data_IF_714365352982
#
_entry.id   IF_714365352982
#
_cell.length_a   1.000
_cell.length_b   1.000
_cell.length_c   1.000
_cell.angle_alpha   90.00
_cell.angle_beta   90.00
_cell.angle_gamma   90.00
#
_symmetry.space_group_name_H-M   'P 1'
#
loop_
_entity.id
_entity.type
_entity.pdbx_description
1 polymer ?
#
# COMPACT_ATOMS: atom_id res chain seq x y z
N UNK A 1 -34.05 -12.08 28.37
CA UNK A 1 -32.35 -12.69 28.05
C UNK A 1 -31.62 -12.72 26.77
N UNK A 2 -32.79 -13.53 25.67
CA UNK A 2 -32.10 -14.02 24.74
C UNK A 2 -32.21 -12.80 23.60
N UNK A 3 -32.71 -11.80 23.67
CA UNK A 3 -32.30 -10.68 23.02
C UNK A 3 -31.24 -10.02 23.32
N UNK A 4 -30.90 -9.75 24.88
CA UNK A 4 -29.15 -9.12 25.36
C UNK A 4 -28.52 -10.26 24.64
N UNK A 5 -28.61 -11.92 24.61
CA UNK A 5 -27.50 -12.34 24.09
C UNK A 5 -28.05 -12.46 22.48
N UNK A 6 -28.28 -11.98 21.50
CA UNK A 6 -27.80 -11.89 20.21
C UNK A 6 -27.63 -10.37 19.87
N UNK A 7 -28.13 -9.37 21.02
CA UNK A 7 -27.64 -8.47 20.87
C UNK A 7 -26.03 -8.13 21.01
N UNK A 8 -25.35 -8.73 21.95
CA UNK A 8 -24.21 -9.00 22.27
C UNK A 8 -23.19 -10.15 21.65
N UNK A 9 -24.21 -11.08 20.99
CA UNK A 9 -23.39 -12.26 19.70
C UNK A 9 -23.29 -11.28 18.52
N UNK A 10 -24.00 -10.36 18.02
CA UNK A 10 -23.93 -9.57 16.86
C UNK A 10 -22.85 -8.62 16.75
N UNK A 11 -22.60 -7.83 18.12
CA UNK A 11 -21.37 -7.31 18.41
C UNK A 11 -20.24 -7.55 18.36
N UNK A 12 -19.96 -8.75 18.81
CA UNK A 12 -19.05 -9.49 18.91
C UNK A 12 -18.45 -10.02 17.11
N UNK A 13 -19.61 -10.68 16.49
CA UNK A 13 -19.20 -10.86 15.08
C UNK A 13 -19.14 -9.67 14.43
N UNK A 14 -19.34 -8.31 14.71
CA UNK A 14 -19.36 -6.77 14.14
C UNK A 14 -17.67 -6.60 14.64
N UNK A 15 -17.31 -7.07 15.84
CA UNK A 15 -15.55 -6.84 16.09
C UNK A 15 -15.00 -7.68 15.23
N UNK A 16 -15.18 -8.64 15.10
CA UNK A 16 -14.20 -10.18 14.23
C UNK A 16 -14.03 -9.28 12.95
N UNK A 17 -15.20 -9.19 12.36
CA UNK A 17 -15.52 -8.39 11.14
C UNK A 17 -14.18 -7.64 10.55
N UNK A 18 -14.74 -6.72 11.83
CA UNK A 18 -13.80 -5.36 11.65
C UNK A 18 -12.44 -5.72 11.64
N UNK A 19 -11.55 -6.88 12.82
CA UNK A 19 -10.56 -7.48 12.87
C UNK A 19 -10.02 -7.73 11.61
N UNK A 20 -10.86 -8.40 10.71
CA UNK A 20 -10.67 -9.16 9.94
C UNK A 20 -10.36 -8.29 8.64
N UNK A 21 -10.95 -7.38 8.56
CA UNK A 21 -10.47 -6.12 7.77
C UNK A 21 -9.37 -5.49 7.94
N UNK A 22 -8.95 -5.18 9.30
CA UNK A 22 -7.69 -4.55 10.17
C UNK A 22 -6.58 -5.84 9.41
N UNK A 23 -6.60 -6.80 9.51
CA UNK A 23 -5.44 -8.06 9.29
C UNK A 23 -5.58 -7.79 7.91
N UNK A 24 -6.31 -7.86 6.95
CA UNK A 24 -6.55 -7.85 5.57
C UNK A 24 -5.11 -6.68 5.00
N UNK A 25 -6.04 -5.61 5.99
CA UNK A 25 -5.13 -4.02 5.16
C UNK A 25 -3.52 -3.94 5.78
N UNK A 26 -3.15 -4.62 7.12
CA UNK A 26 -1.95 -4.93 7.22
C UNK A 26 -0.99 -6.08 6.35
N UNK A 27 -2.00 -7.00 5.44
CA UNK A 27 -1.18 -8.45 5.14
C UNK A 27 -0.66 -7.36 3.75
N UNK A 28 -2.06 -6.43 3.38
CA UNK A 28 -1.67 -5.86 1.66
C UNK A 28 -0.36 -4.33 2.07
N UNK A 29 -0.52 -4.16 2.92
CA UNK A 29 0.85 -3.37 3.69
C UNK A 29 2.29 -3.53 3.50
N UNK A 30 1.94 -4.99 4.39
CA UNK A 30 3.43 -5.90 4.38
C UNK A 30 3.97 -6.19 2.79
N UNK A 31 2.94 -6.63 2.08
CA UNK A 31 3.23 -6.81 0.39
C UNK A 31 3.81 -5.81 -0.17
N UNK A 32 3.02 -4.23 -0.06
CA UNK A 32 3.55 -3.72 -0.72
C UNK A 32 5.17 -2.83 -0.35
N UNK A 33 5.26 -3.00 1.18
CA UNK A 33 6.70 -3.19 1.46
C UNK A 33 7.36 -3.85 0.86
N UNK A 34 7.23 -5.25 0.89
CA UNK A 34 8.46 -6.08 0.19
C UNK A 34 8.92 -5.43 -1.17
N UNK A 35 7.49 -5.28 -1.96
CA UNK A 35 7.79 -5.28 -3.13
C UNK A 35 8.66 -3.50 -3.35
N UNK A 36 8.70 -2.88 -2.64
CA UNK A 36 9.18 -1.30 -2.57
C UNK A 36 10.50 -1.68 -1.92
N UNK A 37 10.59 -2.90 -1.04
CA UNK A 37 12.04 -3.31 -0.65
C UNK A 37 13.06 -3.75 -1.92
N UNK A 38 12.41 -4.62 -2.59
CA UNK A 38 13.06 -5.25 -3.52
C UNK A 38 13.09 -4.13 -5.18
N UNK A 39 12.65 -3.08 -4.99
CA UNK A 39 12.49 -2.44 -6.21
C UNK A 39 13.48 -1.69 -6.00
N UNK A 40 14.05 -1.12 -7.42
CA UNK A 40 15.10 -0.17 -7.47
C UNK A 40 14.75 1.65 -7.03
N UNK A 41 15.23 1.85 -5.72
CA UNK A 41 15.21 3.14 -5.27
C UNK A 41 16.50 4.06 -5.74
N UNK A 42 16.55 5.01 -6.10
CA UNK A 42 17.72 5.53 -6.98
C UNK A 42 18.16 6.74 -5.94
N UNK A 43 17.18 7.03 -4.56
CA UNK A 43 17.08 7.95 -3.51
C UNK A 43 16.59 7.90 -2.03
N UNK A 44 17.30 8.83 -1.35
CA UNK A 44 17.06 7.92 0.15
C UNK A 44 15.02 8.85 0.23
N UNK A 45 14.33 8.04 0.52
CA UNK A 45 13.07 8.31 0.75
C UNK A 45 12.85 9.22 1.73
N UNK A 46 11.93 9.80 1.94
CA UNK A 46 11.66 10.55 3.39
C UNK A 46 10.41 10.13 3.54
N UNK A 47 10.26 10.34 4.99
CA UNK A 47 8.88 9.88 5.82
C UNK A 47 7.79 11.22 5.32
N UNK A 48 6.83 10.69 5.13
CA UNK A 48 5.41 11.94 4.64
C UNK A 48 5.76 12.12 3.30
N UNK A 49 6.29 11.68 2.62
CA UNK A 49 6.22 12.29 1.03
C UNK A 49 5.76 10.81 0.41
N UNK A 50 5.25 11.37 -0.79
CA UNK A 50 4.29 10.61 -2.42
C UNK A 50 5.51 9.94 -3.16
N UNK A 51 5.49 9.19 -3.72
CA UNK A 51 6.26 8.27 -4.71
C UNK A 51 5.01 7.82 -5.85
N UNK A 52 5.79 6.87 -6.86
CA UNK A 52 5.60 6.52 -7.41
C UNK A 52 6.24 5.06 -7.86
N UNK A 53 5.41 3.80 -8.26
CA UNK A 53 5.44 2.74 -7.85
C UNK A 53 5.66 1.91 -9.26
N UNK A 54 6.49 1.70 -10.40
CA UNK A 54 6.49 1.34 -11.55
C UNK A 54 6.83 0.01 -11.74
N UNK A 55 6.78 -0.52 -13.15
CA UNK A 55 7.09 -1.87 -13.38
C UNK A 55 7.81 -1.70 -14.42
N UNK A 56 9.48 -2.05 -15.15
CA UNK A 56 9.91 -1.97 -15.78
C UNK A 56 9.69 -2.88 -16.83
N UNK A 57 10.46 -2.91 -18.24
CA UNK A 57 10.05 -3.88 -19.30
C UNK A 57 10.65 -5.14 -19.07
N UNK A 58 11.49 -5.34 -18.48
CA UNK A 58 12.42 -6.17 -17.58
C UNK A 58 11.33 -6.87 -15.94
N UNK A 59 10.28 -6.72 -16.47
CA UNK A 59 9.54 -6.91 -14.68
C UNK A 59 9.81 -6.57 -13.52
N UNK A 60 11.26 -5.48 -13.35
CA UNK A 60 11.70 -5.14 -12.43
C UNK A 60 10.54 -4.15 -11.92
N UNK A 61 10.92 -3.43 -10.70
CA UNK A 61 9.67 -2.27 -10.18
C UNK A 61 11.21 -1.41 -9.60
N UNK A 62 10.41 -0.45 -9.64
CA UNK A 62 11.54 0.84 -9.21
C UNK A 62 10.55 1.92 -8.68
N UNK A 63 11.11 2.72 -7.64
CA UNK A 63 10.42 4.05 -6.97
C UNK A 63 10.67 5.03 -7.72
N UNK A 64 9.79 5.73 -8.31
CA UNK A 64 10.23 7.07 -9.09
C UNK A 64 9.57 8.22 -7.72
N UNK A 65 10.25 9.71 -7.83
CA UNK A 65 9.47 11.08 -7.24
C UNK A 65 8.36 11.28 -8.54
N UNK A 66 8.68 11.06 -9.89
CA UNK A 66 8.12 11.68 -11.11
C UNK A 66 6.41 10.51 -11.05
N UNK A 67 4.85 11.16 -11.11
CA UNK A 67 3.78 10.65 -11.37
C UNK A 67 3.56 10.85 -12.86
N UNK A 68 2.53 9.73 -12.58
CA UNK A 68 2.19 8.82 -13.93
C UNK A 68 2.09 9.88 -14.93
N UNK A 69 1.18 11.24 -14.46
CA UNK A 69 0.84 12.46 -15.25
C UNK A 69 2.33 13.37 -15.64
N UNK A 70 2.99 13.41 -14.89
CA UNK A 70 4.22 14.02 -15.30
C UNK A 70 5.20 13.76 -16.26
N UNK A 71 4.95 12.33 -16.65
CA UNK A 71 5.63 12.20 -17.78
C UNK A 71 5.41 12.69 -19.04
N UNK A 72 6.29 13.56 -19.59
CA UNK A 72 6.18 14.16 -21.10
C UNK A 72 5.25 13.09 -22.16
N UNK A 73 6.26 13.38 -23.46
CA UNK A 73 5.81 12.39 -24.45
C UNK A 73 6.25 11.09 -24.56
N UNK A 74 6.95 10.44 -23.52
CA UNK A 74 7.40 9.29 -23.01
C UNK A 74 7.58 9.01 -21.78
N UNK A 75 6.97 7.32 -21.75
CA UNK A 75 6.68 7.08 -20.36
C UNK A 75 7.96 5.67 -19.88
N UNK A 76 8.47 6.20 -19.22
CA UNK A 76 9.90 5.42 -19.82
C UNK A 76 9.62 3.77 -18.88
N UNK A 77 8.07 3.77 -18.75
CA UNK A 77 8.15 1.83 -17.57
C UNK A 77 6.64 2.00 -18.34
N UNK A 78 6.71 0.60 -18.28
CA UNK A 78 5.61 -0.27 -18.75
C UNK A 78 4.27 -0.23 -18.05
N UNK A 79 4.06 -0.15 -16.61
CA UNK A 79 3.38 -0.25 -16.14
C UNK A 79 3.32 1.03 -14.90
N UNK A 80 2.08 1.47 -14.51
CA UNK A 80 2.40 2.37 -13.54
C UNK A 80 1.53 1.35 -12.22
N UNK A 81 2.18 1.37 -11.11
CA UNK A 81 1.90 -0.31 -9.92
C UNK A 81 0.35 0.73 -9.14
N UNK A 82 1.00 1.36 -8.82
CA UNK A 82 1.07 2.65 -7.38
C UNK A 82 1.42 3.71 -6.80
N UNK A 83 0.09 4.55 -6.31
CA UNK A 83 1.47 5.80 -5.33
C UNK A 83 1.60 5.28 -4.22
N UNK A 84 2.36 5.99 -3.71
CA UNK A 84 2.93 4.85 -2.23
C UNK A 84 3.77 6.19 -1.52
N UNK A 85 3.14 6.68 -0.01
CA UNK A 85 3.35 7.24 0.92
C UNK A 85 4.88 6.68 2.15
N UNK A 86 5.74 7.11 2.05
CA UNK A 86 6.53 6.33 3.34
C UNK A 86 5.98 7.05 4.98
N UNK A 87 5.42 5.94 5.57
CA UNK A 87 5.15 6.45 6.62
C UNK A 87 6.17 6.45 7.79
N UNK A 88 5.64 7.07 9.24
CA UNK A 88 6.86 7.12 10.22
C UNK A 88 7.29 5.89 10.38
N UNK A 89 6.94 4.60 10.48
CA UNK A 89 7.22 3.05 11.20
C UNK A 89 7.83 2.84 10.11
N UNK A 90 8.36 3.42 9.22
CA UNK A 90 9.22 3.02 7.72
C UNK A 90 8.51 2.06 6.91
N UNK A 91 7.12 2.07 7.29
CA UNK A 91 6.57 0.77 6.20
C UNK A 91 5.94 1.48 4.97
N UNK A 92 5.09 1.48 3.95
CA UNK A 92 4.64 2.15 2.68
C UNK A 92 3.19 1.78 2.67
N UNK A 93 2.49 2.90 2.81
CA UNK A 93 1.16 2.63 1.79
C UNK A 93 0.67 2.88 0.76
N UNK A 94 -0.20 2.51 0.38
CA UNK A 94 -0.98 2.95 -0.84
C UNK A 94 -1.80 4.02 -0.75
N UNK A 95 -1.54 5.05 -1.62
CA UNK A 95 -2.53 6.10 -1.22
C UNK A 95 -4.08 6.20 -2.61
#
# INVERSE_FOLDING_TARGET
MEEQTNMQLTQIRQQIELLAVQAKEIQKRKELSMIIYDAQIGFAPVIGQTYFLYEKEDNTHLVSLVGPKEWGRSKPYKNFVAAVKLLADHTWQEI
#
